data_IF_444744817128
#
_entry.id   IF_444744817128
#
_cell.length_a   1.000
_cell.length_b   1.000
_cell.length_c   1.000
_cell.angle_alpha   90.00
_cell.angle_beta   90.00
_cell.angle_gamma   90.00
#
_symmetry.space_group_name_H-M   'P 1'
#
loop_
_entity.id
_entity.type
_entity.pdbx_description
1 polymer ?
#
# COMPACT_ATOMS: atom_id res chain seq x y z
N UNK A 1 21.21 -5.61 -3.04
CA UNK A 1 20.69 -5.36 -4.34
C UNK A 1 21.42 -4.55 -5.45
N UNK A 2 22.37 -4.46 -6.73
CA UNK A 2 22.73 -3.54 -7.29
C UNK A 2 22.40 -3.32 -8.98
N UNK A 3 21.73 -2.44 -9.55
CA UNK A 3 21.11 -2.30 -10.64
C UNK A 3 22.64 -1.60 -11.37
N UNK A 4 22.46 -2.13 -12.86
CA UNK A 4 23.52 -2.20 -13.75
C UNK A 4 23.23 -0.68 -14.80
N UNK A 5 24.16 0.25 -15.19
CA UNK A 5 23.80 0.97 -16.60
C UNK A 5 22.91 1.78 -16.32
N UNK A 6 22.31 2.74 -14.92
CA UNK A 6 21.41 3.54 -14.28
C UNK A 6 21.61 4.83 -15.57
N UNK A 7 20.26 5.04 -15.92
CA UNK A 7 19.93 6.44 -16.94
C UNK A 7 18.72 7.16 -15.93
N UNK A 8 19.13 8.31 -15.31
CA UNK A 8 17.64 9.01 -15.33
C UNK A 8 16.84 9.77 -16.57
N UNK A 9 15.93 10.06 -16.32
CA UNK A 9 14.77 10.33 -17.11
C UNK A 9 13.35 10.85 -16.85
N UNK A 10 12.27 11.35 -17.52
CA UNK A 10 11.43 11.93 -17.45
C UNK A 10 10.39 10.75 -17.99
N UNK A 11 9.44 10.25 -16.89
CA UNK A 11 8.11 9.37 -17.15
C UNK A 11 6.79 10.45 -17.98
N UNK A 12 7.04 9.85 -19.26
CA UNK A 12 5.95 10.30 -20.30
C UNK A 12 4.55 9.85 -19.68
N UNK A 13 4.16 8.58 -20.01
CA UNK A 13 3.30 7.73 -20.02
C UNK A 13 3.11 6.12 -19.80
N UNK A 14 2.26 5.49 -19.46
CA UNK A 14 1.83 4.82 -18.92
C UNK A 14 1.59 4.10 -20.73
N UNK A 15 1.89 3.19 -21.46
CA UNK A 15 1.44 2.57 -22.92
C UNK A 15 0.37 1.61 -22.41
N UNK A 16 0.63 0.31 -21.35
CA UNK A 16 0.22 -0.44 -21.17
C UNK A 16 0.70 -1.48 -19.69
N UNK A 17 -0.05 -2.74 -19.47
CA UNK A 17 0.85 -3.26 -18.05
C UNK A 17 2.45 -3.62 -17.78
N UNK A 18 2.84 -3.58 -19.01
CA UNK A 18 4.24 -4.06 -19.21
C UNK A 18 5.12 -2.84 -19.91
N UNK A 19 4.65 -1.77 -20.29
CA UNK A 19 5.52 -0.76 -20.85
C UNK A 19 4.91 0.37 -20.80
N UNK A 20 5.63 1.33 -21.09
CA UNK A 20 5.62 2.81 -20.77
C UNK A 20 6.76 3.65 -21.63
N UNK A 21 6.47 4.67 -22.26
CA UNK A 21 7.52 5.21 -22.63
C UNK A 21 8.51 6.35 -21.61
N UNK A 22 9.57 7.17 -21.55
CA UNK A 22 10.20 7.92 -20.92
C UNK A 22 10.72 8.63 -21.83
N UNK A 23 11.67 9.93 -21.51
CA UNK A 23 12.40 10.88 -22.12
C UNK A 23 13.85 10.50 -21.34
N UNK A 24 14.55 10.21 -22.17
CA UNK A 24 15.66 10.09 -22.03
C UNK A 24 16.73 10.77 -23.14
N UNK A 25 17.50 12.22 -22.34
CA UNK A 25 18.22 12.94 -22.91
C UNK A 25 17.57 13.65 -24.50
N UNK A 26 16.22 13.72 -24.10
CA UNK A 26 15.50 14.95 -24.75
C UNK A 26 14.58 13.50 -25.95
N UNK A 27 14.87 12.85 -25.99
CA UNK A 27 14.37 11.43 -26.93
C UNK A 27 13.19 10.77 -26.09
N UNK A 28 11.90 10.21 -26.77
CA UNK A 28 11.71 9.58 -26.63
C UNK A 28 11.53 8.40 -26.83
N UNK A 29 12.16 7.37 -25.39
CA UNK A 29 12.17 5.76 -25.94
C UNK A 29 11.02 5.18 -25.13
N UNK A 30 11.02 3.89 -25.21
CA UNK A 30 9.98 2.68 -25.04
C UNK A 30 10.89 2.07 -23.44
N UNK A 31 10.01 1.67 -22.47
CA UNK A 31 10.62 1.08 -21.09
C UNK A 31 10.06 -0.08 -21.26
N UNK A 32 10.37 -0.99 -19.95
CA UNK A 32 9.67 -2.17 -19.33
C UNK A 32 9.33 -1.74 -18.13
N UNK A 33 7.98 -1.62 -18.09
CA UNK A 33 7.57 -1.39 -16.64
C UNK A 33 7.25 -3.10 -15.71
N UNK A 34 8.40 -3.32 -14.88
CA UNK A 34 7.95 -4.72 -13.88
C UNK A 34 7.34 -4.35 -13.13
N UNK A 35 6.14 -4.05 -13.16
CA UNK A 35 4.95 -4.36 -12.03
C UNK A 35 3.68 -4.56 -12.57
N UNK A 36 2.83 -5.38 -12.15
CA UNK A 36 1.84 -5.33 -12.46
C UNK A 36 0.74 -4.85 -11.77
N UNK A 37 1.01 -3.47 -10.40
CA UNK A 37 0.43 -3.10 -9.89
C UNK A 37 0.17 -1.72 -11.17
N UNK A 38 -0.74 -0.72 -10.72
CA UNK A 38 -1.18 0.32 -11.25
C UNK A 38 -0.64 1.50 -11.48
N UNK A 39 0.02 1.59 -9.80
CA UNK A 39 0.96 2.75 -9.85
C UNK A 39 0.85 3.95 -10.01
N UNK A 40 -0.46 4.26 -10.08
CA UNK A 40 -0.73 5.67 -10.58
C UNK A 40 -0.81 6.68 -9.73
N UNK A 41 -0.21 7.11 -8.63
CA UNK A 41 0.38 7.78 -7.59
C UNK A 41 1.98 7.72 -8.04
N UNK A 42 2.31 7.31 -8.70
CA UNK A 42 3.88 7.39 -9.22
C UNK A 42 3.76 7.79 -10.57
N UNK A 43 3.10 6.77 -11.31
CA UNK A 43 3.25 7.36 -12.94
C UNK A 43 2.72 8.41 -13.22
N UNK A 44 3.66 9.70 -12.63
CA UNK A 44 2.64 10.57 -12.88
C UNK A 44 3.64 11.36 -14.40
N UNK A 45 2.98 11.68 -15.27
CA UNK A 45 3.93 12.52 -16.60
C UNK A 45 4.70 13.71 -15.78
N UNK A 46 6.07 13.33 -16.63
CA UNK A 46 6.92 14.32 -15.35
C UNK A 46 7.54 13.74 -14.80
N UNK A 47 7.43 12.60 -14.32
CA UNK A 47 7.68 12.29 -12.95
C UNK A 47 9.68 11.81 -13.30
N UNK A 48 10.21 12.28 -12.39
CA UNK A 48 11.19 11.87 -12.76
C UNK A 48 11.76 10.05 -12.23
N UNK A 49 11.91 9.15 -13.17
CA UNK A 49 12.45 8.02 -12.49
C UNK A 49 13.79 7.57 -13.06
N UNK A 50 14.45 6.50 -12.43
CA UNK A 50 15.78 5.80 -12.72
C UNK A 50 15.11 4.65 -13.98
N UNK A 51 16.17 4.16 -14.84
CA UNK A 51 16.27 3.25 -15.46
C UNK A 51 17.42 2.27 -15.57
N UNK A 52 16.95 1.17 -16.26
CA UNK A 52 18.26 -0.05 -15.87
C UNK A 52 18.34 -0.50 -17.45
N UNK A 53 19.81 0.05 -18.34
CA UNK A 53 19.79 -0.16 -19.51
C UNK A 53 19.59 -2.06 -19.65
N UNK A 54 18.92 -2.45 -20.32
CA UNK A 54 18.94 -3.75 -21.69
C UNK A 54 20.17 -4.44 -21.49
N UNK A 55 20.81 -5.17 -21.09
CA UNK A 55 22.02 -6.11 -21.67
C UNK A 55 21.92 -6.55 -23.33
N UNK A 56 20.45 -6.99 -23.20
CA UNK A 56 20.30 -7.56 -24.58
C UNK A 56 19.64 -6.66 -25.69
N UNK A 57 20.72 -6.35 -26.22
CA UNK A 57 20.42 -5.67 -27.36
C UNK A 57 19.31 -5.46 -28.51
N UNK A 58 18.55 -6.68 -28.40
CA UNK A 58 17.17 -6.84 -29.13
C UNK A 58 15.79 -6.68 -28.37
N UNK A 59 16.14 -6.40 -27.26
CA UNK A 59 15.02 -6.28 -26.55
C UNK A 59 13.91 -4.99 -27.48
N UNK A 60 12.49 -5.31 -27.54
CA UNK A 60 11.90 -4.58 -27.67
C UNK A 60 11.87 -2.85 -27.04
N UNK A 61 12.43 -3.12 -25.16
CA UNK A 61 12.33 -2.38 -24.45
C UNK A 61 14.06 -2.07 -24.32
N UNK A 62 14.52 -1.02 -24.49
CA UNK A 62 15.95 -0.82 -23.86
C UNK A 62 16.18 -0.70 -22.75
N UNK A 63 15.15 -0.01 -22.31
CA UNK A 63 15.23 0.16 -20.50
C UNK A 63 14.24 -0.51 -19.87
N UNK A 64 14.64 -0.91 -18.53
CA UNK A 64 13.96 -0.98 -17.41
C UNK A 64 13.55 -0.27 -16.19
N UNK A 65 12.72 0.18 -15.94
CA UNK A 65 11.82 1.57 -15.26
C UNK A 65 12.07 0.94 -13.95
N UNK A 66 12.81 1.23 -12.99
CA UNK A 66 13.54 0.70 -11.83
C UNK A 66 12.88 1.20 -10.64
N UNK A 67 13.38 2.55 -10.31
CA UNK A 67 12.30 3.29 -9.71
C UNK A 67 11.87 4.46 -10.25
N UNK A 68 11.04 5.42 -9.19
CA UNK A 68 10.35 6.73 -9.55
C UNK A 68 10.57 7.48 -8.21
N UNK A 69 10.77 8.82 -8.79
CA UNK A 69 11.25 9.62 -7.29
C UNK A 69 9.34 10.32 -7.36
N UNK A 70 9.27 10.44 -6.21
CA UNK A 70 7.63 11.60 -5.36
C UNK A 70 8.32 11.98 -4.18
N UNK A 71 7.91 13.60 -4.45
CA UNK A 71 8.09 14.48 -3.34
C UNK A 71 9.25 13.77 -2.64
N UNK A 72 10.63 13.90 -3.35
CA UNK A 72 11.85 14.08 -3.06
C UNK A 72 12.44 12.32 -2.98
N UNK A 73 11.55 11.59 -2.36
CA UNK A 73 11.91 10.24 -2.04
C UNK A 73 11.70 9.35 -3.53
N UNK A 74 12.94 8.37 -3.20
CA UNK A 74 13.29 7.72 -4.32
C UNK A 74 12.08 5.82 -3.95
N UNK A 75 11.13 5.80 -5.02
CA UNK A 75 10.42 4.32 -4.63
C UNK A 75 10.83 3.17 -5.64
N UNK A 76 11.31 2.29 -5.30
CA UNK A 76 11.30 1.34 -6.27
C UNK A 76 10.14 0.57 -6.61
N UNK A 77 10.33 0.26 -7.88
CA UNK A 77 8.55 -0.37 -8.59
C UNK A 77 8.72 -1.66 -9.13
N UNK A 78 9.95 -2.34 -9.16
CA UNK A 78 10.50 -3.65 -9.55
C UNK A 78 10.05 -4.67 -8.27
N UNK A 79 8.98 -5.36 -8.80
CA UNK A 79 8.39 -5.95 -7.60
C UNK A 79 8.98 -7.43 -7.39
N UNK A 80 9.65 -7.84 -8.29
CA UNK A 80 10.23 -8.99 -8.22
C UNK A 80 12.00 -9.08 -7.22
N UNK A 81 11.74 -8.05 -7.35
CA UNK A 81 13.56 -7.81 -5.93
C UNK A 81 13.17 -8.22 -4.58
N UNK A 82 12.02 -8.08 -4.46
CA UNK A 82 11.62 -8.35 -2.97
C UNK A 82 12.49 -9.96 -2.38
N UNK A 83 11.87 -11.20 -3.22
CA UNK A 83 12.44 -12.27 -3.36
C UNK A 83 13.55 -12.13 -2.77
N UNK A 84 14.59 -11.87 -4.30
CA UNK A 84 15.94 -11.81 -3.95
C UNK A 84 16.74 -11.17 -2.89
N UNK A 85 15.95 -9.90 -2.12
CA UNK A 85 16.42 -9.33 -0.95
C UNK A 85 15.97 -9.70 -0.19
N UNK A 86 14.83 -10.47 0.31
CA UNK A 86 14.86 -11.42 1.27
C UNK A 86 15.49 -12.78 1.37
N UNK A 87 15.85 -12.99 0.32
CA UNK A 87 16.83 -14.42 0.34
C UNK A 87 18.31 -14.47 0.65
N UNK A 88 18.90 -13.11 0.44
CA UNK A 88 20.19 -12.68 0.12
C UNK A 88 19.98 -12.02 1.58
N UNK A 89 19.35 -11.51 2.41
CA UNK A 89 19.14 -10.81 3.59
C UNK A 89 19.21 -12.18 5.02
N UNK A 90 18.22 -12.95 4.64
CA UNK A 90 18.48 -14.35 5.08
C UNK A 90 19.76 -15.26 5.24
N UNK A 91 20.54 -15.18 4.31
CA UNK A 91 21.32 -16.07 4.10
C UNK A 91 22.80 -15.28 4.80
N UNK A 92 22.63 -13.75 4.67
CA UNK A 92 23.41 -13.27 5.64
C UNK A 92 23.71 -13.08 6.75
N UNK A 93 22.44 -13.27 7.26
CA UNK A 93 21.88 -13.60 8.98
C UNK A 93 21.78 -11.88 9.30
N UNK A 94 20.94 -10.96 8.30
CA UNK A 94 20.87 -10.18 8.82
C UNK A 94 19.00 -9.47 9.07
N UNK A 95 18.32 -10.82 8.28
CA UNK A 95 17.14 -10.96 8.59
C UNK A 95 16.62 -11.68 9.70
N UNK A 96 15.46 -12.60 10.06
CA UNK A 96 14.94 -13.44 10.80
C UNK A 96 15.86 -14.37 11.15
N UNK A 97 17.18 -14.25 11.83
CA UNK A 97 17.99 -14.90 12.30
C UNK A 97 17.31 -15.58 13.60
N UNK A 98 16.99 -14.90 14.38
CA UNK A 98 15.66 -15.61 15.37
C UNK A 98 15.27 -16.99 14.95
N UNK A 99 14.83 -17.27 13.90
CA UNK A 99 14.51 -18.66 13.20
C UNK A 99 15.45 -19.96 13.03
N UNK A 100 17.16 -19.06 13.55
CA UNK A 100 17.92 -20.25 12.56
C UNK A 100 17.69 -20.94 11.58
N UNK A 101 17.88 -20.13 10.51
CA UNK A 101 17.55 -20.41 9.07
C UNK A 101 18.64 -21.59 9.05
N UNK A 102 18.26 -22.75 7.91
CA UNK A 102 18.98 -23.79 7.36
C UNK A 102 18.91 -24.46 6.30
N UNK A 103 19.16 -24.49 5.29
CA UNK A 103 18.88 -25.27 3.74
C UNK A 103 17.90 -24.34 3.06
N UNK A 104 18.16 -23.07 3.15
CA UNK A 104 17.05 -22.20 2.71
C UNK A 104 17.05 -22.34 0.65
N UNK A 105 16.11 -22.81 0.61
CA UNK A 105 15.50 -23.01 -0.66
C UNK A 105 14.32 -22.07 -1.38
N UNK A 106 15.27 -21.33 -2.86
CA UNK A 106 14.00 -20.54 -3.77
C UNK A 106 12.54 -21.25 -4.05
N UNK A 107 11.48 -21.11 -4.45
CA UNK A 107 10.37 -21.84 -5.58
C UNK A 107 10.10 -22.94 -5.25
N UNK A 108 9.68 -23.26 -3.57
CA UNK A 108 9.67 -24.46 -2.96
C UNK A 108 7.89 -24.89 -3.00
N UNK A 109 7.48 -26.21 -3.33
CA UNK A 109 6.10 -26.35 -3.37
C UNK A 109 5.92 -27.13 -2.14
N UNK A 110 4.78 -26.53 -1.73
CA UNK A 110 4.08 -27.11 -0.73
C UNK A 110 2.47 -27.17 -0.65
N UNK A 111 1.76 -28.72 -0.50
CA UNK A 111 0.06 -28.74 -0.84
C UNK A 111 -0.05 -28.39 -2.48
N UNK A 112 -0.88 -26.71 -2.70
CA UNK A 112 -1.60 -27.05 -3.85
C UNK A 112 -0.55 -25.59 -4.68
N UNK A 113 0.17 -24.88 -3.60
CA UNK A 113 0.64 -23.66 -4.07
C UNK A 113 2.50 -23.85 -3.91
N UNK A 114 3.30 -22.81 -4.35
CA UNK A 114 4.53 -22.72 -4.35
C UNK A 114 5.10 -21.31 -3.94
N UNK A 115 5.67 -21.49 -2.65
CA UNK A 115 5.99 -20.25 -1.92
C UNK A 115 7.70 -20.35 -2.32
N UNK A 116 7.94 -18.89 -1.95
CA UNK A 116 8.70 -18.29 -2.71
C UNK A 116 9.93 -18.71 -1.79
N UNK A 117 10.30 -19.27 -0.49
CA UNK A 117 11.10 -20.07 -0.14
C UNK A 117 10.61 -20.90 0.76
N UNK A 118 11.42 -22.55 0.80
CA UNK A 118 11.36 -23.18 2.12
C UNK A 118 12.50 -23.22 2.80
N UNK A 119 12.85 -23.69 4.01
CA UNK A 119 13.94 -24.41 4.56
C UNK A 119 13.70 -25.48 5.58
N UNK A 120 15.08 -25.16 6.78
CA UNK A 120 14.53 -26.21 7.66
C UNK A 120 15.47 -25.28 8.97
N UNK A 121 15.45 -24.91 9.91
CA UNK A 121 16.04 -24.95 11.04
C UNK A 121 17.12 -25.87 11.59
N UNK A 122 18.31 -25.24 12.87
CA UNK A 122 19.23 -26.08 13.19
C UNK A 122 18.49 -27.37 13.95
N UNK A 123 17.59 -26.89 14.30
CA UNK A 123 16.18 -27.74 15.40
C UNK A 123 16.19 -28.92 14.25
N UNK A 124 15.82 -29.04 13.27
CA UNK A 124 15.35 -29.66 12.32
C UNK A 124 13.78 -29.49 11.73
N UNK A 125 13.01 -28.54 12.37
CA UNK A 125 11.85 -28.23 12.11
C UNK A 125 11.98 -27.51 10.24
N UNK A 126 11.22 -27.81 9.70
CA UNK A 126 10.69 -27.35 8.56
C UNK A 126 9.73 -26.21 8.14
N UNK A 127 10.02 -25.06 7.75
CA UNK A 127 9.59 -23.66 6.97
C UNK A 127 9.17 -23.32 5.83
N UNK A 128 8.16 -22.37 5.70
CA UNK A 128 7.96 -21.73 4.33
C UNK A 128 7.83 -20.61 4.40
N UNK A 129 8.29 -19.53 3.83
CA UNK A 129 8.33 -18.17 3.58
C UNK A 129 7.60 -17.46 2.39
N UNK A 130 6.57 -17.06 2.93
CA UNK A 130 6.40 -16.37 1.15
C UNK A 130 6.19 -14.64 1.54
N UNK A 131 6.42 -13.74 0.90
CA UNK A 131 7.25 -12.97 0.21
C UNK A 131 5.74 -11.89 -0.69
N UNK A 132 6.23 -10.75 -0.30
CA UNK A 132 5.04 -9.70 -0.78
C UNK A 132 5.58 -8.27 -0.93
N UNK A 133 5.77 -7.97 -1.83
CA UNK A 133 6.20 -6.40 -2.54
C UNK A 133 5.20 -5.69 -2.27
N UNK A 134 5.38 -4.55 -1.27
CA UNK A 134 4.57 -3.42 -1.33
C UNK A 134 5.30 -1.87 -1.76
N UNK A 135 4.36 -1.15 -2.58
CA UNK A 135 4.89 -0.10 -3.21
C UNK A 135 3.79 0.79 -3.17
N UNK A 136 2.69 0.49 -2.15
CA UNK A 136 1.71 1.78 -1.96
C UNK A 136 2.05 2.42 -0.91
N UNK A 137 2.28 3.66 -0.94
CA UNK A 137 2.34 4.95 0.61
C UNK A 137 0.92 5.55 0.82
N UNK A 138 0.27 5.45 1.79
CA UNK A 138 -0.47 6.64 1.81
C UNK A 138 -0.88 6.84 3.20
N UNK A 139 -0.45 8.48 3.26
CA UNK A 139 -0.83 9.14 4.74
C UNK A 139 0.54 8.72 5.72
N UNK A 140 1.77 8.42 5.17
CA UNK A 140 3.12 7.56 4.94
C UNK A 140 3.19 6.57 5.95
N UNK A 141 1.95 5.60 5.14
CA UNK A 141 1.00 4.10 5.28
C UNK A 141 1.47 3.25 4.68
N UNK A 142 2.51 1.93 5.00
CA UNK A 142 2.52 0.98 3.67
C UNK A 142 1.34 0.23 3.77
N UNK A 143 0.76 -0.73 2.21
CA UNK A 143 -0.57 -1.22 2.43
C UNK A 143 -0.53 -1.86 1.35
N UNK A 144 -0.74 -3.35 1.74
CA UNK A 144 -1.08 -4.38 0.83
C UNK A 144 -2.11 -4.92 0.82
N UNK A 145 -3.21 -5.50 -0.14
CA UNK A 145 -2.71 -5.40 -1.38
C UNK A 145 -2.75 -4.06 -2.20
N UNK A 146 -2.25 -3.92 -3.38
CA UNK A 146 -2.61 -2.64 -4.17
C UNK A 146 -3.55 -2.58 -5.33
N UNK A 147 -4.41 -3.96 -5.33
CA UNK A 147 -4.74 -4.51 -6.07
C UNK A 147 -5.67 -6.03 -5.88
N UNK A 148 -6.96 -5.96 -5.92
CA UNK A 148 -7.50 -7.36 -5.43
C UNK A 148 -6.36 -8.66 -5.23
N UNK A 149 -6.18 -9.81 -4.82
CA UNK A 149 -5.49 -10.99 -4.58
C UNK A 149 -5.80 -12.03 -4.54
N UNK A 150 -6.68 -12.59 -5.06
CA UNK A 150 -7.44 -14.06 -5.01
C UNK A 150 -5.84 -15.06 -5.25
N UNK A 151 -4.77 -15.00 -5.68
CA UNK A 151 -3.58 -15.78 -5.16
C UNK A 151 -2.68 -15.37 -4.02
N UNK A 152 -3.19 -14.15 -3.25
CA UNK A 152 -2.69 -14.09 -2.44
C UNK A 152 -3.59 -14.50 -1.27
N UNK A 153 -4.01 -14.41 -1.20
CA UNK A 153 -5.26 -15.11 -0.02
C UNK A 153 -5.39 -16.83 -0.29
N UNK A 154 -4.93 -17.51 -1.49
CA UNK A 154 -4.76 -18.71 -1.31
C UNK A 154 -3.66 -18.98 -0.42
N UNK A 155 -2.46 -18.38 -0.95
CA UNK A 155 -0.93 -18.33 -0.36
C UNK A 155 -1.23 -18.43 1.00
N UNK A 156 -2.36 -17.33 1.77
CA UNK A 156 -1.91 -17.40 3.19
C UNK A 156 -3.28 -18.58 4.12
N UNK A 157 -3.97 -18.88 3.11
CA UNK A 157 -4.77 -20.86 3.51
C UNK A 157 -3.54 -21.43 3.57
N UNK A 158 -2.90 -21.21 2.62
CA UNK A 158 -1.85 -22.53 2.95
C UNK A 158 -0.34 -22.58 3.64
N UNK A 159 -0.13 -21.01 4.18
CA UNK A 159 0.54 -20.66 5.60
C UNK A 159 0.01 -21.27 6.61
N UNK A 160 -1.52 -21.18 6.60
CA UNK A 160 -2.36 -21.61 7.58
C UNK A 160 -2.02 -23.11 7.69
N UNK A 161 -2.17 -23.56 6.47
CA UNK A 161 -2.25 -24.95 6.58
C UNK A 161 -1.08 -25.68 6.80
N UNK A 162 0.05 -25.01 6.29
CA UNK A 162 1.22 -25.32 6.93
C UNK A 162 1.53 -25.50 8.23
N UNK A 163 1.22 -24.37 9.02
CA UNK A 163 1.38 -24.36 10.78
C UNK A 163 0.53 -25.39 10.98
N UNK A 164 -1.07 -26.03 10.39
CA UNK A 164 -1.45 -27.02 11.20
C UNK A 164 -0.61 -28.02 11.23
N UNK A 165 0.02 -28.03 9.83
CA UNK A 165 1.27 -29.32 10.19
C UNK A 165 2.54 -29.13 10.87
N UNK A 166 2.17 -28.38 12.05
CA UNK A 166 3.35 -28.59 12.65
C UNK A 166 4.52 -27.79 12.06
N UNK A 167 4.81 -26.92 10.86
CA UNK A 167 5.80 -26.34 10.59
C UNK A 167 5.82 -24.86 10.27
N UNK A 168 6.82 -24.27 10.34
CA UNK A 168 7.38 -22.96 10.54
C UNK A 168 6.09 -22.25 9.22
N UNK A 169 5.58 -21.01 9.15
CA UNK A 169 5.05 -20.14 8.00
C UNK A 169 4.90 -18.88 8.67
N UNK A 170 5.66 -18.39 7.28
CA UNK A 170 6.03 -16.68 7.22
C UNK A 170 5.82 -16.01 6.24
N UNK A 171 5.13 -14.84 6.33
CA UNK A 171 4.91 -14.25 5.50
C UNK A 171 6.00 -12.66 5.89
N UNK A 172 6.66 -12.77 4.97
CA UNK A 172 7.48 -11.33 4.80
C UNK A 172 7.04 -9.94 3.54
N UNK A 173 6.52 -9.10 4.36
CA UNK A 173 6.41 -7.97 3.56
C UNK A 173 7.83 -7.24 3.30
N UNK A 174 7.45 -6.43 2.22
CA UNK A 174 9.32 -5.90 1.66
C UNK A 174 8.68 -4.74 0.77
N UNK A 175 8.49 -3.23 2.04
CA UNK A 175 8.33 -2.19 1.76
C UNK A 175 9.45 -2.28 0.74
N UNK A 176 9.16 -1.19 -0.33
CA UNK A 176 10.18 -0.66 -1.78
C UNK A 176 10.15 0.55 -1.52
N UNK A 177 10.11 0.95 -0.09
CA UNK A 177 10.21 2.68 0.31
C UNK A 177 11.00 2.80 1.31
N UNK A 178 11.55 3.85 1.60
CA UNK A 178 12.38 3.88 3.17
C UNK A 178 11.61 4.43 3.84
N UNK A 179 10.85 5.50 4.10
CA UNK A 179 9.69 6.35 5.26
C UNK A 179 8.59 5.90 5.46
N UNK A 180 8.46 5.43 6.46
CA UNK A 180 6.94 5.23 6.76
C UNK A 180 6.80 5.07 8.44
N UNK A 181 5.88 5.26 8.81
CA UNK A 181 5.08 4.86 10.06
C UNK A 181 5.06 3.70 10.56
N UNK A 182 4.62 2.55 9.70
CA UNK A 182 4.02 1.17 9.63
C UNK A 182 3.63 0.38 8.44
N UNK A 183 3.45 -0.53 8.40
CA UNK A 183 3.04 -1.48 7.42
C UNK A 183 1.42 -1.81 8.40
N UNK A 184 0.35 -1.92 6.98
CA UNK A 184 -0.97 -2.60 7.49
C UNK A 184 -1.55 -2.87 6.42
N UNK A 185 -2.75 -3.67 6.72
CA UNK A 185 -3.45 -4.03 5.57
C UNK A 185 -4.26 -3.38 4.67
N UNK A 186 -4.26 -3.87 3.37
CA UNK A 186 -5.24 -3.09 2.37
C UNK A 186 -6.60 -3.39 2.56
N UNK A 187 -7.42 -3.18 3.65
CA UNK A 187 -9.08 -3.57 3.26
C UNK A 187 -9.68 -2.44 2.47
N UNK A 188 -9.63 -1.62 1.95
CA UNK A 188 -10.43 -1.19 0.78
C UNK A 188 -10.06 -1.84 -0.26
N UNK A 189 -8.99 -2.10 -0.62
CA UNK A 189 -8.58 -2.95 -1.92
C UNK A 189 -8.70 -4.10 -1.51
N UNK A 190 -8.82 -4.80 -1.04
CA UNK A 190 -8.81 -6.47 -0.95
C UNK A 190 -9.52 -7.14 1.12
N UNK A 191 -11.45 -6.56 1.45
CA UNK A 191 -10.97 -7.24 2.46
C UNK A 191 -11.01 -9.00 2.96
N UNK A 192 -11.47 -9.50 1.91
CA UNK A 192 -11.01 -11.00 1.82
C UNK A 192 -10.35 -11.35 2.17
N UNK A 193 -8.80 -10.49 1.51
CA UNK A 193 -7.31 -10.70 2.03
C UNK A 193 -6.88 -10.19 3.17
N UNK A 194 -7.63 -9.59 3.64
CA UNK A 194 -7.40 -8.78 4.79
C UNK A 194 -7.68 -9.79 6.19
N UNK A 195 -8.90 -10.05 6.31
CA UNK A 195 -9.60 -10.82 6.52
C UNK A 195 -8.68 -12.24 7.13
N UNK A 196 -8.49 -12.92 5.58
CA UNK A 196 -7.75 -13.92 5.57
C UNK A 196 -6.12 -13.75 6.53
N UNK A 197 -5.45 -12.73 6.25
CA UNK A 197 -4.52 -12.24 7.02
C UNK A 197 -4.70 -12.65 8.51
N UNK A 198 -5.51 -11.95 8.97
CA UNK A 198 -5.57 -11.82 10.79
C UNK A 198 -6.07 -13.23 10.66
N UNK A 199 -7.02 -14.26 10.16
CA UNK A 199 -7.11 -15.67 10.27
C UNK A 199 -5.80 -16.21 10.44
N UNK A 200 -5.20 -16.44 9.62
CA UNK A 200 -3.52 -16.56 9.31
C UNK A 200 -2.46 -16.56 10.58
N UNK A 201 -2.76 -14.99 11.24
CA UNK A 201 -1.97 -14.80 12.47
C UNK A 201 -2.64 -15.46 13.70
N UNK A 202 -3.46 -15.33 13.55
CA UNK A 202 -4.51 -15.81 14.69
C UNK A 202 -4.09 -18.10 14.59
N UNK A 203 -3.60 -18.26 13.62
CA UNK A 203 -3.32 -20.15 13.73
C UNK A 203 -1.85 -19.96 13.69
N UNK A 204 -1.13 -19.01 14.23
CA UNK A 204 -0.18 -18.91 14.69
C UNK A 204 1.15 -18.63 13.23
N UNK A 205 0.87 -17.87 11.63
CA UNK A 205 1.29 -17.92 10.83
C UNK A 205 2.21 -16.28 11.45
N UNK A 206 2.99 -16.07 11.16
CA UNK A 206 4.12 -15.32 11.68
C UNK A 206 4.43 -14.66 10.30
N UNK A 207 4.18 -12.67 10.29
CA UNK A 207 4.55 -11.86 9.81
C UNK A 207 5.37 -10.61 10.74
N UNK A 208 6.13 -10.72 9.61
CA UNK A 208 7.48 -9.62 9.72
C UNK A 208 7.72 -9.03 8.03
N UNK A 209 7.97 -7.07 8.66
CA UNK A 209 7.73 -5.92 7.51
C UNK A 209 9.44 -5.73 7.47
N UNK A 210 9.62 -5.55 6.61
CA UNK A 210 11.18 -4.60 6.35
C UNK A 210 11.17 -3.33 5.39
N UNK A 211 11.06 -2.30 5.70
CA UNK A 211 11.81 -1.08 4.79
C UNK A 211 12.72 -1.21 3.41
N UNK A 212 13.01 -0.52 2.86
CA UNK A 212 14.28 -0.73 2.23
C UNK A 212 14.79 0.46 1.64
N UNK A 213 16.35 1.09 2.05
CA UNK A 213 17.17 2.00 1.85
C UNK A 213 16.97 1.99 0.10
N UNK A 214 16.58 3.11 -0.23
CA UNK A 214 16.22 2.96 -2.47
C UNK A 214 17.42 4.10 -2.63
N UNK A 215 18.15 3.34 -3.63
CA UNK A 215 18.91 4.87 -4.03
C UNK A 215 18.81 4.54 -6.06
N UNK A 216 19.49 5.65 -6.53
CA UNK A 216 19.51 5.24 -7.63
C UNK A 216 19.74 3.88 -8.85
N UNK A 217 20.75 3.67 -8.06
CA UNK A 217 21.60 2.52 -8.47
C UNK A 217 21.07 1.17 -7.80
N UNK A 218 20.64 1.27 -6.35
CA UNK A 218 20.69 0.11 -5.63
C UNK A 218 19.71 -0.03 -4.80
N UNK A 219 18.93 -1.06 -4.19
CA UNK A 219 18.05 -1.10 -3.05
C UNK A 219 18.26 -2.23 -2.14
N UNK A 220 18.24 -2.01 -0.93
CA UNK A 220 18.78 -3.24 0.85
C UNK A 220 17.55 -3.39 1.07
N UNK A 221 17.05 -4.22 2.01
CA UNK A 221 16.47 -3.84 2.99
C UNK A 221 17.23 -3.44 4.52
N UNK A 222 16.20 -2.00 4.75
CA UNK A 222 17.50 -1.35 5.99
C UNK A 222 16.81 -1.80 7.34
N UNK A 223 15.93 -2.05 7.71
CA UNK A 223 15.55 -2.35 8.53
C UNK A 223 13.86 -2.86 8.90
N UNK A 224 13.48 -3.54 10.28
CA UNK A 224 12.28 -4.12 10.52
C UNK A 224 11.26 -3.05 10.99
N UNK A 225 10.07 -3.20 10.13
CA UNK A 225 8.89 -2.08 10.76
C UNK A 225 8.20 -2.73 11.54
N UNK A 226 7.45 -1.65 12.16
CA UNK A 226 6.41 -2.32 12.80
C UNK A 226 5.19 -2.37 12.16
N UNK A 227 4.43 -3.74 12.65
CA UNK A 227 3.46 -4.74 11.56
C UNK A 227 2.39 -3.60 12.23
N UNK A 228 1.39 -3.01 12.05
CA UNK A 228 0.13 -2.76 12.65
C UNK A 228 -1.13 -2.92 11.77
N UNK A 229 -1.95 -4.27 12.37
CA UNK A 229 -3.40 -4.56 12.24
C UNK A 229 -4.35 -4.28 12.92
N UNK A 230 -4.54 -3.28 13.39
CA UNK A 230 -4.85 -3.37 14.73
C UNK A 230 -6.65 -2.37 14.24
N UNK A 231 -6.83 -3.01 13.23
CA UNK A 231 -8.12 -2.10 12.81
C UNK A 231 -8.92 -3.54 11.50
N UNK A 232 -10.05 -4.15 12.35
CA UNK A 232 -10.77 -4.81 10.82
C UNK A 232 -11.79 -4.00 10.81
N UNK A 233 -12.48 -4.11 9.15
CA UNK A 233 -13.58 -3.35 8.85
C UNK A 233 -14.93 -4.10 8.55
N UNK A 234 -15.87 -3.82 9.44
CA UNK A 234 -16.96 -4.45 8.87
C UNK A 234 -18.01 -3.68 8.57
N UNK A 235 -18.67 -4.15 7.11
CA UNK A 235 -19.16 -3.09 6.72
C UNK A 235 -20.71 -3.82 7.31
N UNK A 236 -21.20 -2.49 7.92
CA UNK A 236 -22.31 -2.62 8.87
C UNK A 236 -23.61 -2.69 7.61
N UNK A 237 -24.86 -3.00 8.40
CA UNK A 237 -26.32 -2.90 7.93
C UNK A 237 -26.41 -2.49 6.14
N UNK A 238 -26.15 -1.22 6.63
CA UNK A 238 -26.12 -0.27 5.68
C UNK A 238 -25.42 -0.25 4.28
N UNK A 239 -25.40 0.47 3.24
CA UNK A 239 -24.87 0.17 2.06
C UNK A 239 -23.86 1.56 2.67
N UNK A 240 -22.78 1.60 2.37
CA UNK A 240 -21.68 2.52 2.70
C UNK A 240 -21.52 2.98 3.96
N UNK A 241 -22.18 2.33 5.09
CA UNK A 241 -21.66 2.34 6.23
C UNK A 241 -20.33 1.20 6.33
N UNK A 242 -19.30 1.75 7.53
CA UNK A 242 -18.22 1.11 7.76
C UNK A 242 -17.97 1.15 9.16
N UNK A 243 -17.60 -0.04 9.99
CA UNK A 243 -17.53 0.05 11.07
C UNK A 243 -15.75 -0.66 11.41
N UNK A 244 -14.93 0.21 12.41
CA UNK A 244 -13.60 -0.09 12.38
C UNK A 244 -13.57 -0.59 14.07
N UNK A 245 -12.86 -1.35 13.89
CA UNK A 245 -12.30 -2.84 14.99
C UNK A 245 -11.14 -3.03 15.65
N UNK A 246 -10.84 -3.04 16.53
CA UNK A 246 -9.45 -3.46 16.86
C UNK A 246 -10.22 -4.54 18.44
N UNK A 247 -9.65 -6.05 17.81
CA UNK A 247 -10.24 -7.05 18.77
C UNK A 247 -11.81 -6.56 18.96
N UNK A 248 -11.65 -6.51 20.12
CA UNK A 248 -13.96 -6.36 20.28
C UNK A 248 -14.21 -5.05 20.28
N UNK A 249 -12.98 -3.67 20.82
CA UNK A 249 -13.64 -2.47 20.84
C UNK A 249 -13.67 -1.78 19.32
N UNK A 250 -14.93 -1.47 19.27
CA UNK A 250 -15.15 -0.23 17.85
C UNK A 250 -14.56 1.30 18.22
N UNK A 251 -13.21 1.14 17.38
CA UNK A 251 -12.64 2.28 17.55
C UNK A 251 -13.36 3.74 16.59
N UNK A 252 -13.91 3.03 15.68
CA UNK A 252 -15.15 4.63 14.44
C UNK A 252 -15.75 3.64 13.88
N UNK A 253 -16.56 4.72 13.36
CA UNK A 253 -17.59 4.29 12.30
C UNK A 253 -18.02 5.28 11.73
N UNK A 254 -18.17 5.77 10.53
CA UNK A 254 -18.51 6.11 9.73
C UNK A 254 -19.39 5.40 8.36
N UNK A 255 -19.92 6.70 7.86
CA UNK A 255 -20.94 6.40 6.45
C UNK A 255 -20.50 7.31 4.99
N UNK A 256 -20.52 7.09 4.48
CA UNK A 256 -20.24 7.87 3.05
C UNK A 256 -21.30 7.45 2.21
N UNK A 257 -21.65 9.15 1.52
CA UNK A 257 -22.85 9.10 0.94
C UNK A 257 -22.29 9.52 0.05
N UNK A 258 -22.59 9.17 -1.43
CA UNK A 258 -22.96 9.59 -2.84
C UNK A 258 -23.54 10.47 -3.12
N UNK A 259 -22.82 12.04 -3.22
CA UNK A 259 -23.65 13.64 -3.51
C UNK A 259 -23.59 13.52 -5.03
N UNK A 260 -25.16 12.94 -5.77
CA UNK A 260 -25.43 13.83 -7.20
C UNK A 260 -25.50 15.02 -6.94
N UNK A 261 -25.18 15.87 -7.02
CA UNK A 261 -26.02 17.43 -7.48
C UNK A 261 -27.51 17.73 -6.49
N UNK A 262 -26.78 17.81 -5.08
CA UNK A 262 -27.81 18.52 -4.20
C UNK A 262 -27.30 19.35 -3.26
N UNK A 263 -25.91 20.05 -3.33
CA UNK A 263 -25.60 20.93 -2.21
C UNK A 263 -25.31 22.29 -3.27
N UNK A 264 -25.88 23.00 -4.10
CA UNK A 264 -25.98 23.69 -5.13
C UNK A 264 -26.30 25.18 -4.44
N UNK A 265 -27.15 25.21 -3.45
CA UNK A 265 -27.62 26.54 -3.10
C UNK A 265 -26.34 28.15 -2.35
N UNK A 266 -25.08 27.19 -2.02
CA UNK A 266 -24.39 27.88 -1.86
C UNK A 266 -22.36 27.93 -2.34
N UNK A 267 -22.89 27.57 -3.68
CA UNK A 267 -20.99 27.39 -4.23
C UNK A 267 -21.27 27.88 -5.49
N UNK A 268 -20.57 28.36 -5.93
CA UNK A 268 -20.12 28.73 -7.50
C UNK A 268 -20.00 27.86 -8.80
N UNK A 269 -21.23 26.94 -9.03
CA UNK A 269 -21.28 26.91 -10.51
C UNK A 269 -20.17 26.33 -11.41
N UNK A 270 -18.55 26.48 -10.92
CA UNK A 270 -17.89 25.74 -12.66
C UNK A 270 -17.75 25.31 -12.58
N UNK A 271 -17.78 23.49 -11.43
CA UNK A 271 -16.51 22.58 -11.40
C UNK A 271 -17.88 21.39 -11.09
N UNK A 272 -18.69 21.01 -11.88
CA UNK A 272 -19.88 19.60 -11.40
C UNK A 272 -18.82 18.54 -11.50
N UNK A 273 -17.89 18.11 -10.48
CA UNK A 273 -17.11 17.06 -9.84
C UNK A 273 -18.22 16.21 -9.18
N UNK A 274 -17.55 14.96 -9.66
CA UNK A 274 -17.73 13.66 -8.98
C UNK A 274 -17.89 13.46 -7.61
N UNK A 275 -18.01 13.75 -6.63
CA UNK A 275 -17.27 13.85 -5.15
C UNK A 275 -18.17 12.79 -4.19
N UNK A 276 -17.16 12.68 -3.20
CA UNK A 276 -17.84 11.39 -1.94
C UNK A 276 -17.76 12.58 -0.68
N UNK A 277 -18.97 12.95 -0.15
CA UNK A 277 -19.20 13.22 1.46
C UNK A 277 -19.02 12.16 2.65
N UNK A 278 -18.13 12.33 3.26
CA UNK A 278 -18.26 11.54 4.82
C UNK A 278 -18.86 12.13 5.25
N UNK A 279 -20.28 11.66 5.84
CA UNK A 279 -21.28 12.96 6.50
C UNK A 279 -21.51 12.49 8.00
N UNK A 280 -21.56 11.29 8.42
CA UNK A 280 -21.33 10.62 9.84
C UNK A 280 -20.01 9.93 10.16
N UNK A 281 -19.44 10.36 11.07
CA UNK A 281 -18.28 9.99 11.60
C UNK A 281 -18.60 10.30 13.28
N UNK A 282 -18.49 8.47 13.71
CA UNK A 282 -18.41 8.12 15.08
C UNK A 282 -16.71 7.58 15.56
N UNK A 283 -16.10 8.49 15.63
CA UNK A 283 -14.76 7.63 16.53
C UNK A 283 -14.69 7.60 18.32
N UNK A 284 -14.65 6.34 18.18
CA UNK A 284 -14.71 6.01 19.69
C UNK A 284 -13.50 6.16 20.55
N UNK A 285 -12.53 5.64 19.74
CA UNK A 285 -11.15 5.61 19.97
C UNK A 285 -10.13 7.24 19.48
N UNK A 286 -10.10 8.25 20.10
CA UNK A 286 -9.31 9.21 19.66
C UNK A 286 -8.01 9.28 19.65
N UNK A 287 -7.32 8.05 19.30
CA UNK A 287 -6.07 7.62 18.74
C UNK A 287 -5.74 8.39 17.27
N UNK A 288 -4.80 9.62 17.56
CA UNK A 288 -4.71 10.05 15.60
C UNK A 288 -4.67 9.02 14.91
N UNK A 289 -3.92 7.46 15.00
CA UNK A 289 -3.39 6.28 13.87
C UNK A 289 -5.44 6.00 13.41
N UNK A 290 -6.55 5.96 14.78
CA UNK A 290 -7.43 5.90 14.07
C UNK A 290 -7.89 6.50 12.79
N UNK A 291 -7.94 7.54 13.46
CA UNK A 291 -8.66 8.91 12.80
C UNK A 291 -8.13 9.10 11.15
N UNK A 292 -6.15 8.61 11.30
CA UNK A 292 -5.74 8.73 9.90
C UNK A 292 -5.78 7.14 8.89
N UNK A 293 -5.85 6.35 9.67
CA UNK A 293 -6.23 4.85 9.25
C UNK A 293 -7.72 4.91 8.36
N UNK A 294 -8.74 5.40 8.98
CA UNK A 294 -10.11 5.68 8.45
C UNK A 294 -9.94 6.95 7.08
N UNK A 295 -9.40 7.94 7.21
CA UNK A 295 -8.97 8.93 6.40
C UNK A 295 -8.66 8.03 5.16
N UNK A 296 -7.26 7.70 4.80
CA UNK A 296 -6.51 6.19 4.46
C UNK A 296 -7.70 5.75 4.00
N UNK A 297 -8.65 4.83 4.29
CA UNK A 297 -9.32 3.81 3.85
C UNK A 297 -10.43 4.72 2.84
N UNK A 298 -10.91 5.84 3.24
CA UNK A 298 -12.16 6.90 2.47
C UNK A 298 -11.28 7.23 1.40
N UNK A 299 -10.10 7.92 1.52
CA UNK A 299 -9.62 8.70 0.48
C UNK A 299 -9.27 6.96 -0.99
N UNK A 300 -9.05 6.29 -0.38
CA UNK A 300 -8.69 4.62 -1.31
C UNK A 300 -10.42 4.58 -2.10
N UNK A 301 -11.48 4.36 -1.32
CA UNK A 301 -12.56 4.33 -2.01
C UNK A 301 -13.16 5.08 -2.81
N UNK A 302 -12.77 6.65 -2.94
CA UNK A 302 -12.97 7.79 -3.57
C UNK A 302 -12.22 7.28 -4.64
N UNK A 303 -10.40 6.87 -4.59
CA UNK A 303 -9.57 6.51 -5.77
C UNK A 303 -10.22 5.74 -6.91
N UNK A 304 -10.43 4.40 -6.42
CA UNK A 304 -11.25 3.39 -7.17
C UNK A 304 -12.65 3.60 -7.83
N UNK A 305 -13.14 4.82 -6.99
CA UNK A 305 -14.28 4.72 -7.14
C UNK A 305 -14.19 6.15 -8.79
N UNK A 306 -13.04 6.68 -9.47
CA UNK A 306 -12.73 7.20 -9.78
C UNK A 306 -13.18 8.66 -9.58
N UNK A 307 -12.94 9.35 -8.26
CA UNK A 307 -13.66 10.36 -7.45
C UNK A 307 -12.54 11.20 -7.48
N UNK A 308 -12.69 12.38 -7.59
CA UNK A 308 -11.08 12.94 -7.79
C UNK A 308 -11.40 13.98 -6.52
N UNK A 309 -11.96 14.11 -5.89
CA UNK A 309 -12.57 15.28 -4.47
C UNK A 309 -12.84 14.24 -3.68
N UNK A 310 -12.34 14.27 -2.16
CA UNK A 310 -13.03 13.91 -1.23
C UNK A 310 -13.57 15.29 -0.18
N UNK A 311 -14.58 15.20 0.40
CA UNK A 311 -14.94 16.40 1.10
C UNK A 311 -15.38 15.66 2.24
N UNK A 312 -14.78 16.28 3.47
CA UNK A 312 -15.07 15.95 4.90
C UNK A 312 -15.75 17.27 5.40
N UNK A 313 -17.49 17.11 6.02
CA UNK A 313 -18.45 18.06 6.92
C UNK A 313 -17.82 17.74 8.23
N UNK A 314 -17.48 18.73 9.31
CA UNK A 314 -17.10 18.54 9.88
C UNK A 314 -18.29 19.67 11.19
N UNK A 315 -18.69 19.74 12.52
CA UNK A 315 -19.63 20.49 13.01
C UNK A 315 -18.44 21.43 13.84
N UNK A 316 -18.75 22.24 14.36
CA UNK A 316 -18.31 23.26 15.62
C UNK A 316 -18.78 22.74 17.18
N UNK A 317 -17.72 21.37 17.46
CA UNK A 317 -17.81 20.81 18.55
C UNK A 317 -16.44 20.14 19.08
N UNK A 318 -15.90 19.68 20.40
CA UNK A 318 -14.92 19.86 20.78
C UNK A 318 -14.37 18.02 19.93
N UNK A 319 -15.12 17.45 19.64
CA UNK A 319 -14.89 15.59 18.65
C UNK A 319 -14.77 16.35 17.14
N UNK A 320 -14.75 17.14 16.62
CA UNK A 320 -14.64 18.23 15.02
C UNK A 320 -13.35 18.40 15.21
N UNK A 321 -12.96 19.64 16.75
CA UNK A 321 -11.60 19.59 16.40
C UNK A 321 -10.42 19.13 16.49
N UNK A 322 -10.78 17.91 16.76
CA UNK A 322 -9.05 17.08 16.53
C UNK A 322 -8.82 16.25 15.29
N UNK A 323 -10.61 15.98 14.84
CA UNK A 323 -10.78 15.63 13.57
C UNK A 323 -10.07 16.50 12.24
N UNK A 324 -10.44 17.79 12.61
CA UNK A 324 -10.09 18.92 12.11
C UNK A 324 -8.76 19.41 11.96
N UNK A 325 -7.85 19.39 12.96
CA UNK A 325 -6.46 19.00 12.99
C UNK A 325 -5.50 17.73 12.55
N UNK A 326 -6.13 16.80 12.17
CA UNK A 326 -5.20 15.66 11.17
C UNK A 326 -5.74 15.84 9.99
N UNK A 327 -6.92 16.21 10.07
CA UNK A 327 -7.37 16.66 8.39
C UNK A 327 -6.42 17.91 7.82
N UNK A 328 -5.73 18.82 8.58
CA UNK A 328 -4.70 19.56 8.17
C UNK A 328 -3.73 19.25 7.94
N UNK A 329 -3.34 18.34 9.18
CA UNK A 329 -1.42 17.29 9.36
C UNK A 329 -1.82 16.74 8.24
N UNK A 330 -3.25 15.72 7.52
CA UNK A 330 -2.54 14.94 6.28
C UNK A 330 -2.85 15.61 4.53
N UNK A 331 -3.47 17.05 4.74
CA UNK A 331 -3.64 17.90 3.73
C UNK A 331 -4.59 18.07 3.15
N UNK A 332 -5.53 18.41 3.76
CA UNK A 332 -6.36 18.68 3.70
C UNK A 332 -6.69 20.16 3.51
N UNK A 333 -7.34 20.69 2.52
CA UNK A 333 -7.43 22.28 3.03
C UNK A 333 -9.03 22.16 3.41
N UNK A 334 -9.40 23.36 4.35
CA UNK A 334 -10.21 24.47 4.76
C UNK A 334 -10.81 25.22 3.73
N UNK A 335 -12.42 24.74 3.33
CA UNK A 335 -12.56 25.31 2.39
C UNK A 335 -13.61 26.78 3.18
N UNK A 336 -13.10 28.31 2.89
CA UNK A 336 -14.08 28.83 3.96
C UNK A 336 -15.22 29.23 2.65
N UNK A 337 -16.19 29.13 3.61
CA UNK A 337 -17.55 28.65 2.84
C UNK A 337 -18.25 30.35 4.05
N UNK A 338 -19.11 31.14 2.70
CA UNK A 338 -19.90 31.92 3.10
C UNK A 338 -21.83 31.40 3.70
N UNK A 339 -21.49 30.55 4.45
CA UNK A 339 -22.96 29.91 5.23
C UNK A 339 -23.04 29.86 6.41
N UNK A 340 -23.97 30.38 7.23
CA UNK A 340 -24.26 30.81 8.36
C UNK A 340 -24.47 29.55 9.30
N UNK A 341 -23.72 28.60 8.50
CA UNK A 341 -23.97 27.34 9.92
C UNK A 341 -22.59 26.96 10.30
N UNK A 342 -22.80 26.25 11.57
CA UNK A 342 -21.51 26.07 12.30
C UNK A 342 -20.62 24.78 11.87
N UNK A 343 -20.46 24.62 10.60
CA UNK A 343 -19.75 23.66 9.66
C UNK A 343 -18.85 23.87 8.59
N UNK A 344 -17.52 23.05 8.84
CA UNK A 344 -16.34 23.53 7.98
C UNK A 344 -16.42 22.68 6.82
N UNK A 345 -16.00 22.34 5.67
CA UNK A 345 -15.48 21.38 4.52
C UNK A 345 -14.10 21.71 4.15
N UNK A 346 -13.59 20.35 4.44
CA UNK A 346 -12.71 20.59 4.48
C UNK A 346 -12.52 19.09 2.81
N UNK A 347 -11.53 19.57 1.91
CA UNK A 347 -10.86 19.33 1.10
C UNK A 347 -9.43 18.41 0.66
N UNK A 348 -9.43 17.52 0.17
CA UNK A 348 -8.31 16.87 -1.03
C UNK A 348 -8.76 16.38 -1.98
N UNK A 349 -7.64 16.96 -3.31
CA UNK A 349 -7.82 15.89 -3.86
C UNK A 349 -7.15 14.72 -3.87
N UNK A 350 -7.91 13.76 -4.29
CA UNK A 350 -7.89 12.46 -3.92
C UNK A 350 -7.23 11.72 -5.33
N UNK A 351 -5.97 11.67 -5.59
CA UNK A 351 -5.34 11.24 -6.51
C UNK A 351 -5.78 10.00 -7.29
N UNK A 352 -6.23 10.02 -8.90
CA UNK A 352 -6.25 9.09 -9.74
C UNK A 352 -5.93 7.49 -9.89
#
# INVERSE_FOLDING_TARGET
>A
MKYKSIVKAKFIRKLNRFAAEVEVDGEIKLAHLPTTARLRELLIPGATCYLEEATNKNRKTPYTITSIVKNGEILNIVSTVANDLVYNSIVNGEILSNLKIKDLKKEVKFSHSRFDMGFTTEDGKEGFIEVKSVNLKRNNIAMFPGSPTQRGRKHLKELSHAKREGKIAVLVIVVLFEDMDYFTANIATDPEWSKELLNSIGEGVEIYAYNSKVKEDSIEIKEEVKVDLGYSIEKGDAKNKFLFKKDEDVLGRFKLTKVKEALENNFTRNEAEDYLLLSEVEILDKSVKSVELMISFVEQLTSDKKLDILKIETKENNRDKFLEEILIKIGYEELNLKDNNSRKIFKKFVDK
#
